data_IF_247555915015
#
_entry.id   IF_247555915015
#
_cell.length_a   1.000
_cell.length_b   1.000
_cell.length_c   1.000
_cell.angle_alpha   90.00
_cell.angle_beta   90.00
_cell.angle_gamma   90.00
#
_symmetry.space_group_name_H-M   'P 1'
#
loop_
_entity.id
_entity.type
_entity.pdbx_description
1 polymer ?
#
# COMPACT_ATOMS: atom_id res chain seq x y z
N UNK A 1 -7.11 19.84 -20.77
CA UNK A 1 -6.55 19.48 -20.18
C UNK A 1 -5.53 17.81 -19.94
N UNK A 2 -4.45 17.78 -20.73
CA UNK A 2 -3.54 16.88 -20.57
C UNK A 2 -3.44 15.47 -19.94
N UNK A 3 -3.63 14.39 -19.82
CA UNK A 3 -2.71 13.96 -18.44
C UNK A 3 -1.44 14.38 -18.36
N UNK A 4 -0.52 14.64 -19.05
CA UNK A 4 0.49 15.87 -18.29
C UNK A 4 0.65 17.03 -17.13
N UNK A 5 -0.88 17.68 -17.56
CA UNK A 5 -1.36 19.06 -16.69
C UNK A 5 -1.72 18.20 -15.14
N UNK A 6 -2.14 17.45 -15.43
CA UNK A 6 -2.58 16.97 -14.08
C UNK A 6 -1.95 16.11 -13.25
N UNK A 7 -0.75 15.64 -13.94
CA UNK A 7 0.46 15.11 -13.02
C UNK A 7 1.39 16.33 -12.27
N UNK A 8 1.09 17.27 -12.66
CA UNK A 8 2.04 18.56 -12.03
C UNK A 8 1.18 18.97 -10.67
N UNK A 9 -0.10 19.38 -11.34
CA UNK A 9 -1.03 19.65 -10.14
C UNK A 9 -1.54 18.56 -8.92
N UNK A 10 -1.48 16.98 -9.64
CA UNK A 10 -1.46 15.81 -8.71
C UNK A 10 0.15 15.82 -7.48
N UNK A 11 1.39 15.98 -7.81
CA UNK A 11 1.99 16.43 -7.52
C UNK A 11 2.49 17.47 -6.74
N UNK A 12 2.23 18.52 -6.95
CA UNK A 12 1.96 19.68 -5.85
C UNK A 12 0.63 19.49 -4.69
N UNK A 13 -0.05 18.25 -5.09
CA UNK A 13 -1.07 18.03 -4.04
C UNK A 13 -0.18 17.03 -2.94
N UNK A 14 1.09 16.37 -3.22
CA UNK A 14 1.76 15.17 -2.56
C UNK A 14 2.55 16.44 -1.54
N UNK A 15 2.49 17.92 -1.50
CA UNK A 15 3.44 19.06 -1.18
C UNK A 15 2.33 19.60 0.11
N UNK A 16 1.00 18.89 0.30
CA UNK A 16 0.10 19.07 1.19
C UNK A 16 0.45 18.37 2.13
N UNK A 17 0.13 19.36 3.89
CA UNK A 17 0.10 18.41 4.91
C UNK A 17 -0.48 17.19 5.38
N UNK A 18 -1.36 16.97 4.78
CA UNK A 18 -2.05 15.73 4.89
C UNK A 18 -2.21 15.20 2.90
N UNK A 19 -1.76 14.11 2.35
CA UNK A 19 -1.63 13.69 1.66
C UNK A 19 -3.01 12.35 1.83
N UNK A 20 -2.91 11.65 2.47
CA UNK A 20 -4.06 10.91 2.67
C UNK A 20 -3.38 9.19 2.78
N UNK A 21 -3.62 8.28 1.93
CA UNK A 21 -2.59 7.30 1.66
C UNK A 21 -2.27 7.25 0.01
N UNK A 22 -1.04 6.45 -0.31
CA UNK A 22 -0.88 6.96 -1.63
C UNK A 22 0.03 5.57 -1.76
N UNK A 23 -0.46 4.55 -3.36
CA UNK A 23 0.39 3.88 -3.66
C UNK A 23 0.90 4.20 -4.62
N UNK A 24 1.83 4.35 -5.35
CA UNK A 24 2.34 4.71 -6.40
C UNK A 24 3.12 3.38 -7.15
N UNK A 25 2.77 2.82 -8.26
CA UNK A 25 3.50 1.49 -9.23
C UNK A 25 4.47 2.20 -10.29
N UNK A 26 5.25 2.46 -10.52
CA UNK A 26 5.86 2.18 -12.18
C UNK A 26 6.87 1.43 -12.38
N UNK A 27 7.43 1.54 -13.87
CA UNK A 27 8.90 1.22 -14.15
C UNK A 27 9.97 2.30 -14.15
N UNK A 28 11.27 1.77 -13.97
CA UNK A 28 12.15 2.71 -14.33
C UNK A 28 12.15 2.97 -15.29
N UNK A 29 12.72 4.19 -15.57
CA UNK A 29 13.15 4.94 -17.03
C UNK A 29 13.70 4.15 -18.28
N UNK A 30 14.60 2.83 -17.86
CA UNK A 30 15.36 1.72 -18.80
C UNK A 30 13.96 0.58 -18.98
N UNK A 31 12.83 0.78 -18.17
CA UNK A 31 11.72 -0.31 -17.78
C UNK A 31 12.01 -1.78 -17.43
N UNK A 32 13.48 -1.52 -17.08
CA UNK A 32 13.65 -2.88 -15.75
C UNK A 32 13.27 -3.37 -14.91
N UNK A 33 13.23 -2.23 -13.94
CA UNK A 33 12.48 -2.68 -12.53
C UNK A 33 11.24 -2.01 -12.18
N UNK A 34 10.54 -2.83 -11.55
CA UNK A 34 9.31 -2.18 -10.62
C UNK A 34 9.71 -1.35 -9.81
N UNK A 35 8.85 -0.40 -9.62
CA UNK A 35 9.30 0.62 -8.57
C UNK A 35 7.82 0.78 -7.84
N UNK A 36 8.02 0.08 -6.50
CA UNK A 36 6.66 0.14 -5.95
C UNK A 36 6.70 1.01 -4.18
N UNK A 37 5.59 2.17 -4.06
CA UNK A 37 6.18 2.94 -3.54
C UNK A 37 4.37 3.12 -2.22
N UNK A 38 4.57 3.19 -1.04
CA UNK A 38 4.11 3.74 -0.01
C UNK A 38 3.71 4.68 0.76
N UNK A 39 2.68 5.60 0.79
CA UNK A 39 3.07 6.74 1.24
C UNK A 39 1.66 6.99 2.29
N UNK A 40 1.78 7.55 3.55
CA UNK A 40 0.71 7.25 4.80
C UNK A 40 0.85 9.00 5.37
N UNK A 41 0.01 9.29 5.09
CA UNK A 41 -0.68 10.95 6.22
C UNK A 41 -1.45 10.66 7.65
N UNK A 42 -1.73 10.99 8.89
CA UNK A 42 -2.46 11.29 9.46
C UNK A 42 -2.81 12.50 10.04
N UNK A 43 -4.10 12.57 10.25
CA UNK A 43 -5.44 13.73 10.36
C UNK A 43 -5.22 13.73 12.29
N UNK A 44 -4.71 12.80 13.19
CA UNK A 44 -4.65 13.33 14.65
C UNK A 44 -3.30 12.54 15.04
N UNK A 45 -3.27 13.33 16.19
CA UNK A 45 -1.99 13.00 17.05
C UNK A 45 -1.28 11.36 16.81
N UNK A 46 -2.04 10.34 17.05
CA UNK A 46 -2.13 8.88 16.81
C UNK A 46 -1.84 8.30 15.24
N UNK A 47 -2.79 9.02 14.30
CA UNK A 47 -2.20 8.29 12.89
C UNK A 47 -1.29 9.22 12.23
N UNK A 48 -0.50 10.62 13.15
CA UNK A 48 0.70 11.16 12.71
C UNK A 48 2.05 9.85 13.32
N UNK A 49 1.61 9.26 14.33
CA UNK A 49 2.74 8.68 15.06
C UNK A 49 2.95 7.27 14.71
N UNK A 50 3.40 7.28 13.17
CA UNK A 50 3.26 6.08 12.86
C UNK A 50 4.52 6.08 11.89
N UNK A 51 5.00 5.29 11.34
CA UNK A 51 6.43 4.76 10.63
C UNK A 51 6.32 3.21 9.89
N UNK A 52 7.12 2.90 8.69
CA UNK A 52 7.32 2.14 8.49
C UNK A 52 8.50 1.12 8.59
N UNK A 53 8.28 -0.27 8.99
CA UNK A 53 9.28 -1.00 9.64
C UNK A 53 9.40 -2.59 8.66
N UNK A 54 10.59 -2.62 8.16
CA UNK A 54 10.90 -3.46 7.21
C UNK A 54 11.16 -4.92 8.32
N UNK A 55 10.66 -5.66 8.26
CA UNK A 55 11.20 -6.98 9.05
C UNK A 55 11.31 -8.43 7.93
N UNK A 56 12.48 -8.97 8.41
CA UNK A 56 13.40 -9.97 7.86
C UNK A 56 12.25 -11.00 7.54
N UNK A 57 12.41 -11.55 6.43
CA UNK A 57 11.37 -12.73 5.93
C UNK A 57 12.00 -14.10 7.00
N UNK A 58 10.99 -14.74 8.03
CA UNK A 58 11.00 -15.14 8.68
C UNK A 58 10.59 -16.81 8.33
N UNK A 59 10.06 -17.08 7.29
CA UNK A 59 9.13 -18.13 7.12
C UNK A 59 9.28 -18.47 5.29
N UNK A 60 10.50 -18.08 4.31
CA UNK A 60 10.84 -18.12 3.37
C UNK A 60 9.62 -17.81 2.30
N UNK A 61 8.86 -16.64 2.47
CA UNK A 61 7.55 -16.67 2.37
C UNK A 61 8.13 -14.66 1.48
N UNK A 62 8.77 -14.20 1.67
CA UNK A 62 9.82 -13.57 0.88
C UNK A 62 9.76 -11.91 1.90
N UNK A 63 10.24 -10.99 1.96
CA UNK A 63 9.84 -9.46 2.47
C UNK A 63 8.84 -8.85 3.03
N UNK A 64 8.62 -8.26 4.32
CA UNK A 64 7.89 -7.50 4.27
C UNK A 64 7.81 -6.49 4.78
N UNK A 65 7.01 -5.49 5.02
CA UNK A 65 7.48 -3.95 5.46
C UNK A 65 6.18 -3.62 6.50
N UNK A 66 5.77 -3.53 7.55
CA UNK A 66 4.31 -2.90 8.07
C UNK A 66 4.17 -1.29 8.89
N UNK A 67 3.52 -1.03 8.92
CA UNK A 67 3.46 0.23 9.75
C UNK A 67 3.50 -0.13 11.21
N UNK A 68 4.01 0.59 11.73
CA UNK A 68 4.27 0.37 13.40
C UNK A 68 4.21 1.85 14.00
N UNK A 69 3.86 1.67 15.00
CA UNK A 69 3.51 3.44 16.24
C UNK A 69 5.11 3.32 16.83
N UNK A 70 5.44 5.39 16.45
CA UNK A 70 6.60 5.39 17.53
C UNK A 70 5.90 5.80 19.12
N UNK A 71 4.89 5.83 19.38
CA UNK A 71 4.40 5.68 21.00
C UNK A 71 3.20 5.12 21.01
N UNK A 72 3.43 4.13 21.86
CA UNK A 72 2.23 2.91 22.04
C UNK A 72 0.99 4.10 22.49
N UNK A 73 1.44 5.07 23.73
CA UNK A 73 0.44 5.80 24.39
C UNK A 73 -0.68 6.94 23.45
N UNK A 74 -0.29 7.47 22.34
CA UNK A 74 -0.69 8.22 21.28
C UNK A 74 -1.59 7.47 20.40
N UNK A 75 -1.83 6.22 20.27
CA UNK A 75 -2.51 4.84 19.73
C UNK A 75 -3.91 5.11 20.25
N UNK A 76 -4.42 5.60 19.70
CA UNK A 76 -6.20 5.74 20.20
C UNK A 76 -7.43 4.87 19.00
N UNK A 77 -8.40 4.19 19.51
CA UNK A 77 -9.32 3.91 18.95
C UNK A 77 -8.96 2.60 18.22
N UNK A 78 -9.42 1.84 17.30
CA UNK A 78 -9.37 0.90 16.37
C UNK A 78 -8.06 0.76 15.55
N UNK A 79 -6.77 -0.11 15.83
CA UNK A 79 -5.05 -0.01 15.50
C UNK A 79 -5.16 -0.51 13.75
N UNK A 80 -6.93 -0.92 13.66
CA UNK A 80 -6.52 -2.25 12.44
C UNK A 80 -6.51 -0.81 10.86
N UNK A 81 -7.29 0.19 11.29
CA UNK A 81 -7.27 0.62 9.89
C UNK A 81 -5.40 1.64 10.01
N UNK A 82 -4.85 1.41 11.00
CA UNK A 82 -2.98 1.97 10.94
C UNK A 82 -2.09 1.37 11.25
N UNK A 83 -2.44 -0.08 11.64
CA UNK A 83 -1.46 -1.18 11.71
C UNK A 83 -1.80 -2.02 10.81
N UNK A 84 -0.94 -2.06 9.79
CA UNK A 84 -1.01 -3.20 8.94
C UNK A 84 0.22 -3.25 8.08
N UNK A 85 0.31 -4.92 6.90
CA UNK A 85 1.64 -4.92 6.37
C UNK A 85 1.13 -4.06 5.33
N UNK A 86 2.38 -2.98 4.88
CA UNK A 86 1.94 -2.27 3.87
C UNK A 86 2.96 -2.62 2.57
N UNK A 87 3.79 -3.74 2.46
CA UNK A 87 4.26 -4.14 1.74
C UNK A 87 4.59 -5.68 1.64
N UNK A 88 4.24 -5.89 0.97
CA UNK A 88 4.44 -8.03 0.81
C UNK A 88 4.82 -8.53 -0.41
N UNK A 89 5.84 -9.25 -0.26
CA UNK A 89 6.54 -10.16 -1.30
C UNK A 89 6.20 -11.28 -0.98
N UNK A 90 5.77 -12.53 -1.95
CA UNK A 90 5.02 -13.35 -2.04
C UNK A 90 5.34 -14.27 -3.68
N UNK A 91 6.23 -15.74 -3.96
CA UNK A 91 6.10 -15.90 -5.14
C UNK A 91 6.20 -15.46 -6.15
N UNK A 92 7.27 -14.12 -6.10
CA UNK A 92 7.29 -13.50 -7.49
C UNK A 92 6.63 -12.20 -7.45
N UNK A 93 5.26 -12.27 -6.85
CA UNK A 93 4.58 -11.07 -6.64
C UNK A 93 5.40 -10.08 -5.88
N UNK A 94 5.16 -8.72 -5.76
CA UNK A 94 4.84 -7.94 -4.78
C UNK A 94 4.29 -7.07 -4.69
N UNK A 95 3.50 -6.80 -3.47
CA UNK A 95 2.24 -6.23 -3.20
C UNK A 95 2.02 -5.35 -2.66
N UNK A 96 1.40 -4.04 -2.47
CA UNK A 96 1.81 -2.90 -1.65
C UNK A 96 0.22 -2.26 -1.28
N UNK A 97 -0.04 -1.78 -0.73
CA UNK A 97 -1.65 -1.77 0.12
C UNK A 97 -1.68 -0.29 0.73
N UNK A 98 -2.83 -0.15 1.30
CA UNK A 98 -3.37 1.23 2.56
C UNK A 98 -3.70 0.32 3.89
N UNK A 99 -3.33 -1.02 3.82
CA UNK A 99 -4.48 -1.39 4.85
C UNK A 99 -3.78 -3.03 4.57
N UNK A 100 -5.01 -3.90 5.15
CA UNK A 100 -5.10 -5.35 5.53
C UNK A 100 -4.55 -5.89 4.13
N UNK A 101 -5.65 -5.67 3.61
CA UNK A 101 -6.01 -6.02 2.11
C UNK A 101 -4.63 -6.74 1.36
N UNK A 102 -3.23 -6.27 1.84
CA UNK A 102 -1.76 -6.05 1.00
C UNK A 102 -1.56 -7.93 1.48
N UNK A 103 -1.92 -8.65 2.64
CA UNK A 103 -1.31 -10.05 2.41
C UNK A 103 -2.58 -10.81 2.19
N UNK A 104 -3.97 -10.40 1.92
CA UNK A 104 -4.97 -11.46 1.27
C UNK A 104 -4.60 -11.29 -0.42
N UNK A 105 -4.11 -10.23 -1.02
CA UNK A 105 -4.17 -9.85 -2.31
C UNK A 105 -2.25 -10.92 -2.31
N UNK A 106 -1.74 -11.37 -1.77
CA UNK A 106 -0.03 -11.25 -1.68
C UNK A 106 -0.69 -13.06 -2.07
N UNK A 107 -0.96 -13.22 -1.18
CA UNK A 107 -1.50 -15.08 -1.09
C UNK A 107 -2.26 -15.63 -1.70
N UNK A 108 -3.59 -14.31 -2.64
CA UNK A 108 -4.53 -14.80 -3.66
C UNK A 108 -3.66 -14.77 -5.06
N UNK A 109 -2.93 -13.95 -5.50
CA UNK A 109 -2.40 -13.59 -6.23
C UNK A 109 -1.08 -14.84 -6.48
N UNK A 110 -0.41 -15.68 -5.10
CA UNK A 110 0.39 -16.73 -5.00
C UNK A 110 -0.30 -17.88 -5.09
N UNK A 111 -1.46 -17.68 -5.24
CA UNK A 111 -2.35 -19.13 -5.70
C UNK A 111 -3.04 -18.78 -7.12
N UNK A 112 -2.62 -17.74 -8.02
CA UNK A 112 -3.29 -18.02 -9.12
C UNK A 112 -4.39 -16.75 -9.29
N UNK A 113 -4.88 -16.03 -8.65
CA UNK A 113 -5.98 -15.18 -8.91
C UNK A 113 -5.84 -14.08 -9.47
N UNK A 114 -6.29 -13.42 -10.18
CA UNK A 114 -6.05 -12.00 -10.65
C UNK A 114 -6.59 -11.09 -9.73
N UNK A 115 -5.63 -9.56 -9.99
CA UNK A 115 -5.42 -8.96 -8.96
C UNK A 115 -6.81 -8.44 -8.56
N UNK A 116 -7.29 -8.09 -9.97
CA UNK A 116 -9.05 -7.89 -9.67
C UNK A 116 -10.14 -8.46 -8.91
N UNK A 117 -10.03 -9.78 -9.14
CA UNK A 117 -10.99 -10.78 -7.94
C UNK A 117 -10.26 -11.18 -6.60
N UNK A 118 -9.05 -10.45 -6.37
CA UNK A 118 -8.61 -10.69 -4.68
C UNK A 118 -9.06 -9.35 -4.17
N UNK A 119 -8.91 -8.07 -5.39
CA UNK A 119 -9.31 -6.58 -4.33
C UNK A 119 -10.75 -6.43 -4.28
N UNK A 120 -12.00 -7.07 -5.20
CA UNK A 120 -13.16 -7.14 -4.68
C UNK A 120 -13.65 -7.87 -3.90
N UNK A 121 -12.84 -7.76 -2.67
CA UNK A 121 -13.49 -8.64 -1.31
C UNK A 121 -13.00 -7.55 -0.14
N UNK A 122 -11.96 -6.46 -0.91
CA UNK A 122 -11.71 -5.80 0.25
C UNK A 122 -12.61 -4.23 -0.16
N UNK A 123 -14.02 -4.17 0.71
CA UNK A 123 -14.81 -3.12 0.30
C UNK A 123 -13.65 -1.53 0.97
N UNK A 124 -14.42 -0.69 1.33
CA UNK A 124 -13.74 0.81 1.75
C UNK A 124 -14.12 0.79 3.47
N UNK A 125 -12.96 1.42 3.75
CA UNK A 125 -12.62 1.22 5.42
C UNK A 125 -13.86 2.53 6.02
N UNK A 126 -13.92 1.78 7.12
CA UNK A 126 -14.75 2.99 8.34
C UNK A 126 -16.79 2.96 7.59
N UNK A 127 -17.14 4.29 8.56
CA UNK A 127 -18.69 3.91 7.70
C UNK A 127 -18.96 4.87 6.75
N UNK A 128 -20.32 5.07 6.46
CA UNK A 128 -20.59 5.34 5.03
C UNK A 128 -20.57 6.72 4.75
N UNK A 129 -20.39 7.72 6.35
CA UNK A 129 -19.60 9.07 5.46
C UNK A 129 -18.54 9.22 5.63
N UNK A 130 -17.86 8.18 6.10
CA UNK A 130 -16.22 8.71 6.44
C UNK A 130 -15.32 7.49 5.34
N UNK A 131 -15.88 7.25 4.50
CA UNK A 131 -15.12 6.05 4.00
C UNK A 131 -13.96 6.14 3.17
N UNK A 132 -13.12 5.73 3.64
CA UNK A 132 -11.73 5.49 3.44
C UNK A 132 -11.31 4.16 2.08
N UNK A 133 -10.77 4.61 0.93
CA UNK A 133 -10.89 3.81 -0.27
C UNK A 133 -9.71 2.56 -0.16
N UNK A 134 -9.67 1.23 0.01
CA UNK A 134 -8.94 0.55 0.06
C UNK A 134 -8.03 0.61 -1.27
N UNK A 135 -6.58 0.93 -1.42
CA UNK A 135 -5.58 1.25 -2.32
C UNK A 135 -4.86 0.31 -2.80
N UNK A 136 -4.62 -0.53 -3.68
CA UNK A 136 -3.88 -1.11 -3.58
C UNK A 136 -2.88 -1.19 -5.13
N UNK A 137 -1.82 -1.78 -5.60
CA UNK A 137 -0.95 -2.34 -6.53
C UNK A 137 0.13 -3.44 -6.00
N UNK A 138 -0.62 -4.30 -7.11
CA UNK A 138 0.96 -5.69 -7.46
C UNK A 138 1.84 -5.50 -8.39
N UNK A 139 2.97 -6.18 -8.44
CA UNK A 139 3.84 -6.20 -9.76
C UNK A 139 4.26 -7.69 -9.30
N UNK A 140 4.75 -8.07 -10.36
CA UNK A 140 5.36 -9.74 -11.20
C UNK A 140 6.63 -9.67 -11.41
N UNK A 141 7.70 -10.33 -10.45
CA UNK A 141 9.03 -10.23 -11.07
C UNK A 141 9.25 -11.43 -12.47
N UNK A 142 8.24 -12.09 -12.50
CA UNK A 142 8.97 -13.05 -13.73
C UNK A 142 7.92 -11.88 -14.83
N UNK A 143 9.10 -11.79 -15.81
CA UNK A 143 8.72 -11.34 -17.45
C UNK A 143 7.81 -12.45 -17.97
N UNK A 144 6.76 -12.42 -17.74
CA UNK A 144 5.64 -12.86 -18.61
C UNK A 144 5.65 -11.90 -19.66
N UNK A 145 6.66 -12.38 -20.71
CA UNK A 145 6.49 -12.10 -22.12
C UNK A 145 5.12 -12.22 -22.84
N UNK A 146 4.22 -10.99 -22.63
CA UNK A 146 3.29 -11.38 -23.44
C UNK A 146 3.20 -11.16 -24.62
#
# INVERSE_FOLDING_TARGET
>A
MTLIDRWQENFKALSAPYIGRIVIVGLSDDGRYWRLFTGMGGRSAGSNNRYYRLLPDLNGHGDYVKTEVHDPALQKGDPSTTLYIAHRSRKGWHVASNGEQTEGLSIALALGASFEEAQRLYLNEGPQADFTARISAAVNDSRTTR
#
